data_IF_184183629944
#
_entry.id   IF_184183629944
#
_cell.length_a   1.000
_cell.length_b   1.000
_cell.length_c   1.000
_cell.angle_alpha   90.00
_cell.angle_beta   90.00
_cell.angle_gamma   90.00
#
_symmetry.space_group_name_H-M   'P 1'
#
loop_
_entity.id
_entity.type
_entity.pdbx_description
1 polymer ?
#
# COMPACT_ATOMS: atom_id res chain seq x y z
N UNK A 1 -34.32 -0.89 9.13
CA UNK A 1 -33.18 -1.26 9.34
C UNK A 1 -32.12 -1.32 9.06
N UNK A 2 -31.02 -0.34 9.78
CA UNK A 2 -29.55 0.11 9.43
C UNK A 2 -28.58 -1.03 9.69
N UNK A 3 -28.45 -1.88 8.63
CA UNK A 3 -27.21 -2.52 9.14
C UNK A 3 -26.01 -1.91 9.07
N UNK A 4 -24.99 -2.21 10.22
CA UNK A 4 -23.75 -1.73 10.42
C UNK A 4 -22.84 -2.94 9.33
N UNK A 5 -22.92 -2.32 8.21
CA UNK A 5 -21.45 -3.25 7.49
C UNK A 5 -20.46 -2.32 7.22
N UNK A 6 -19.31 -2.83 7.23
CA UNK A 6 -18.15 -2.63 6.85
C UNK A 6 -17.79 -3.17 5.81
N UNK A 7 -17.36 -2.12 4.02
CA UNK A 7 -16.84 -3.19 3.31
C UNK A 7 -15.32 -2.94 3.29
N UNK A 8 -14.98 -3.70 3.10
CA UNK A 8 -13.33 -4.65 2.96
C UNK A 8 -13.02 -4.95 1.86
N UNK A 9 -12.03 -4.17 1.19
CA UNK A 9 -11.65 -4.78 -0.48
C UNK A 9 -10.06 -5.74 -0.05
N UNK A 10 -9.94 -6.76 -0.81
CA UNK A 10 -8.98 -7.34 -0.70
C UNK A 10 -8.60 -7.16 -1.79
N UNK A 11 -7.54 -6.42 -2.24
CA UNK A 11 -6.59 -5.32 -3.43
C UNK A 11 -5.46 -6.57 -4.33
N UNK A 12 -4.60 -7.28 -3.57
CA UNK A 12 -3.78 -8.09 -3.86
C UNK A 12 -3.51 -9.44 -2.83
N UNK A 13 -3.13 -10.63 -3.65
CA UNK A 13 -3.07 -11.81 -3.03
C UNK A 13 -1.95 -12.22 -2.66
N UNK A 14 -0.80 -12.06 -2.93
CA UNK A 14 0.55 -12.05 -3.63
C UNK A 14 1.20 -10.99 -3.83
N UNK A 15 2.26 -10.83 -3.64
CA UNK A 15 3.53 -9.98 -3.61
C UNK A 15 3.54 -10.17 -5.66
N UNK A 16 3.25 -9.40 -6.43
CA UNK A 16 4.05 -9.12 -7.85
C UNK A 16 2.26 -9.55 -8.06
N UNK A 17 1.06 -9.41 -7.26
CA UNK A 17 -0.14 -9.06 -8.30
C UNK A 17 -0.64 -7.99 -8.92
N UNK A 18 -1.58 -8.22 -9.53
CA UNK A 18 -1.78 -7.20 -10.73
C UNK A 18 -2.06 -5.84 -9.36
N UNK A 19 -2.02 -4.33 -10.39
CA UNK A 19 -1.60 -3.03 -9.77
C UNK A 19 -3.12 -2.84 -9.84
N UNK A 20 -3.89 -3.32 -10.79
CA UNK A 20 -5.40 -2.83 -11.16
C UNK A 20 -6.51 -2.65 -10.14
N UNK A 21 -6.32 -3.80 -9.39
CA UNK A 21 -7.05 -4.29 -7.76
C UNK A 21 -7.28 -3.06 -7.41
N UNK A 22 -6.03 -2.47 -6.84
CA UNK A 22 -6.87 -0.85 -5.94
C UNK A 22 -7.22 0.12 -6.03
N UNK A 23 -7.15 0.54 -7.11
CA UNK A 23 -7.92 1.43 -8.46
C UNK A 23 -9.18 1.34 -8.36
N UNK A 24 -9.37 -0.07 -8.78
CA UNK A 24 -10.64 -0.18 -8.80
C UNK A 24 -11.74 -0.41 -7.64
N UNK A 25 -10.89 -0.87 -6.61
CA UNK A 25 -11.76 -0.70 -4.92
C UNK A 25 -11.66 0.69 -4.59
N UNK A 26 -10.63 1.26 -4.74
CA UNK A 26 -10.91 2.88 -4.10
C UNK A 26 -11.96 3.75 -4.73
N UNK A 27 -12.94 3.30 -6.15
CA UNK A 27 -13.69 3.70 -6.95
C UNK A 27 -15.09 2.99 -6.59
N UNK A 28 -14.98 1.82 -5.36
CA UNK A 28 -16.47 1.37 -5.19
C UNK A 28 -16.68 2.24 -3.70
N UNK A 29 -18.03 2.54 -4.29
CA UNK A 29 -18.76 3.52 -2.82
C UNK A 29 -19.04 2.96 -1.46
N UNK A 30 -18.85 3.67 -0.36
CA UNK A 30 -18.97 3.24 1.12
C UNK A 30 -17.42 2.51 1.64
N UNK A 31 -16.62 2.36 0.51
CA UNK A 31 -15.68 1.24 0.89
C UNK A 31 -14.50 1.90 2.07
N UNK A 32 -14.24 1.22 2.89
CA UNK A 32 -13.46 1.77 4.32
C UNK A 32 -12.64 1.63 4.28
N UNK A 33 -11.82 -0.43 3.95
CA UNK A 33 -10.14 -0.67 4.11
C UNK A 33 -10.38 -1.06 2.85
N UNK A 34 -8.88 -1.12 2.12
CA UNK A 34 -8.23 -1.80 1.26
C UNK A 34 -7.33 -2.74 2.18
N UNK A 35 -7.23 -3.84 1.35
CA UNK A 35 -6.05 -4.98 2.87
C UNK A 35 -5.07 -5.37 1.23
N UNK A 36 -3.98 -5.60 1.62
CA UNK A 36 -2.97 -5.86 0.10
C UNK A 36 -2.37 -7.23 1.26
N UNK A 37 -2.20 -8.53 0.63
CA UNK A 37 -1.67 -9.86 1.28
C UNK A 37 -0.88 -9.72 0.49
N UNK A 38 0.65 -10.00 0.21
CA UNK A 38 1.76 -10.02 -0.20
C UNK A 38 2.97 -11.46 0.34
N UNK A 39 2.36 -11.63 1.46
CA UNK A 39 3.76 -12.39 2.07
C UNK A 39 2.86 -13.83 1.96
N UNK A 40 3.75 -14.65 1.61
CA UNK A 40 3.90 -16.20 1.64
C UNK A 40 5.42 -16.44 1.99
N UNK A 41 5.55 -18.27 1.98
CA UNK A 41 6.89 -18.33 2.64
C UNK A 41 7.98 -17.80 1.74
N UNK A 42 7.66 -18.18 0.28
CA UNK A 42 8.68 -17.65 -0.55
C UNK A 42 8.54 -16.32 -0.49
N UNK A 43 7.68 -15.38 -0.53
CA UNK A 43 7.77 -14.36 -0.53
C UNK A 43 8.79 -13.46 0.58
N UNK A 44 8.82 -14.24 1.39
CA UNK A 44 9.71 -14.03 2.92
C UNK A 44 11.08 -14.34 2.79
N UNK A 45 11.33 -15.20 1.88
CA UNK A 45 12.71 -15.77 1.48
C UNK A 45 13.54 -14.44 0.26
N UNK A 46 12.75 -14.24 -0.56
CA UNK A 46 13.10 -13.31 -1.11
C UNK A 46 13.33 -12.06 -0.65
N UNK A 47 12.41 -11.27 0.35
CA UNK A 47 13.06 -10.55 0.98
C UNK A 47 13.97 -10.50 1.83
N UNK A 48 14.48 -11.16 2.91
CA UNK A 48 14.83 -11.57 3.52
C UNK A 48 16.71 -11.81 2.67
N UNK A 49 16.83 -12.20 1.46
CA UNK A 49 17.51 -12.31 0.74
C UNK A 49 17.97 -11.20 -0.02
N UNK A 50 16.98 -9.95 -0.32
CA UNK A 50 16.85 -8.89 -0.69
C UNK A 50 17.61 -7.97 0.37
N UNK A 51 18.02 -7.83 1.79
CA UNK A 51 17.65 -7.02 2.41
C UNK A 51 19.19 -7.55 2.82
N UNK A 52 19.18 -8.81 2.77
CA UNK A 52 20.73 -8.79 3.16
C UNK A 52 22.01 -8.20 2.16
N UNK A 53 21.19 -8.03 1.32
CA UNK A 53 22.42 -7.30 -0.31
C UNK A 53 22.21 -5.64 0.20
N UNK A 54 21.15 -5.43 0.38
CA UNK A 54 20.88 -3.57 1.32
C UNK A 54 20.02 -3.49 2.56
N UNK A 55 20.20 -3.05 2.75
CA UNK A 55 20.18 -2.47 4.51
C UNK A 55 18.56 -1.84 4.29
N UNK A 56 18.23 -1.27 3.08
CA UNK A 56 17.39 -0.42 3.04
C UNK A 56 16.10 -1.14 1.89
N UNK A 57 16.37 -2.43 2.07
CA UNK A 57 15.04 -3.56 1.34
C UNK A 57 15.02 -4.58 2.07
N UNK A 58 13.91 -5.28 1.85
CA UNK A 58 12.91 -6.58 2.65
C UNK A 58 11.91 -5.81 2.20
N UNK A 59 11.24 -5.33 2.08
CA UNK A 59 9.92 -5.32 1.76
C UNK A 59 9.28 -4.97 0.44
N UNK A 60 7.62 -4.92 0.21
CA UNK A 60 7.38 -4.97 -0.66
C UNK A 60 7.55 -3.72 -1.86
N UNK A 61 8.12 -3.52 -2.25
CA UNK A 61 8.20 -2.24 -3.29
C UNK A 61 7.07 -1.70 -3.68
N UNK A 62 6.64 -2.47 -4.62
CA UNK A 62 5.55 -2.03 -5.45
C UNK A 62 4.05 -1.52 -4.41
N UNK A 63 3.89 -1.67 -3.64
CA UNK A 63 3.20 -1.46 -2.56
C UNK A 63 3.31 -0.13 -2.27
N UNK A 64 4.80 0.82 -2.04
CA UNK A 64 5.37 2.63 -2.03
C UNK A 64 5.05 2.91 -3.46
N UNK A 65 5.77 1.94 -4.68
CA UNK A 65 6.40 2.71 -5.87
C UNK A 65 4.79 2.77 -6.61
N UNK A 66 4.06 1.69 -6.43
CA UNK A 66 2.91 1.65 -7.58
C UNK A 66 1.65 2.27 -7.03
N UNK A 67 1.20 1.27 -5.76
CA UNK A 67 -0.49 1.03 -5.06
C UNK A 67 -0.31 2.38 -4.49
N UNK A 68 0.62 2.81 -3.58
CA UNK A 68 0.48 3.84 -2.88
C UNK A 68 0.57 5.05 -3.36
N UNK A 69 1.25 5.67 -4.95
CA UNK A 69 1.31 6.51 -5.53
C UNK A 69 -0.15 6.74 -6.67
N UNK A 70 -0.71 5.60 -6.92
CA UNK A 70 -1.86 5.43 -7.59
C UNK A 70 -3.07 5.72 -6.99
N UNK A 71 -3.16 5.63 -5.49
CA UNK A 71 -4.24 5.48 -4.52
C UNK A 71 -4.36 6.53 -3.44
N UNK A 72 -3.46 7.00 -3.10
CA UNK A 72 -2.82 7.36 -1.90
C UNK A 72 -4.00 8.94 -1.40
N UNK A 73 -4.19 9.58 -2.52
CA UNK A 73 -4.40 10.52 -2.47
C UNK A 73 -6.57 10.42 -2.58
N UNK A 74 -6.87 9.63 -3.41
CA UNK A 74 -8.05 9.10 -3.07
C UNK A 74 -8.37 8.32 -1.69
N UNK A 75 -7.98 7.61 -1.58
CA UNK A 75 -8.24 7.03 0.05
C UNK A 75 -8.56 7.82 0.56
N UNK A 76 -7.52 9.21 1.00
CA UNK A 76 -7.55 10.05 1.90
C UNK A 76 -8.55 10.62 1.85
N UNK A 77 -8.97 11.42 0.93
CA UNK A 77 -10.16 12.11 0.71
C UNK A 77 -11.33 11.62 0.57
N UNK A 78 -11.69 9.88 0.41
CA UNK A 78 -12.41 9.16 1.29
C UNK A 78 -12.39 8.71 2.21
N UNK A 79 -12.34 8.88 2.98
CA UNK A 79 -11.73 8.17 4.61
C UNK A 79 -11.22 6.69 4.32
N UNK A 80 -10.58 5.81 3.07
CA UNK A 80 -10.23 4.46 2.90
C UNK A 80 -9.04 4.43 3.73
N UNK A 81 -8.89 3.54 4.88
CA UNK A 81 -7.51 2.95 5.37
C UNK A 81 -6.81 2.24 4.24
N UNK A 82 -6.18 1.81 4.39
CA UNK A 82 -5.06 1.16 3.93
C UNK A 82 -4.43 0.12 4.73
N UNK A 83 -4.42 -1.57 4.41
CA UNK A 83 -3.51 -2.75 5.62
C UNK A 83 -3.12 -3.04 5.08
N UNK A 84 -1.45 -2.89 4.99
CA UNK A 84 -0.89 -4.20 4.15
C UNK A 84 0.03 -4.76 4.94
N UNK A 85 0.51 -6.21 4.52
CA UNK A 85 1.57 -6.91 5.24
C UNK A 85 2.85 -6.34 4.37
N UNK A 86 3.06 -5.49 3.79
CA UNK A 86 3.99 -4.91 2.57
C UNK A 86 5.48 -4.78 3.38
N UNK A 87 5.33 -4.69 4.26
CA UNK A 87 6.78 -4.63 5.26
C UNK A 87 7.37 -5.56 5.62
N UNK A 88 6.99 -6.56 5.24
CA UNK A 88 8.18 -7.96 4.96
C UNK A 88 8.45 -8.37 6.18
N UNK A 89 9.98 -7.75 6.12
CA UNK A 89 11.10 -8.65 7.35
C UNK A 89 11.71 -6.95 7.02
N UNK A 90 11.10 -5.71 7.09
CA UNK A 90 11.63 -4.67 6.89
C UNK A 90 10.64 -3.72 6.92
N UNK A 91 9.35 -3.67 7.99
CA UNK A 91 8.05 -2.70 8.04
C UNK A 91 8.71 -1.12 8.13
N UNK A 92 10.29 -0.80 9.60
CA UNK A 92 10.39 0.45 9.53
C UNK A 92 10.87 0.89 7.74
N UNK A 93 11.45 0.26 7.12
CA UNK A 93 12.15 1.13 5.88
C UNK A 93 10.76 1.15 4.70
N UNK A 94 9.45 0.36 5.06
CA UNK A 94 8.45 0.58 4.50
C UNK A 94 7.50 1.57 4.74
N UNK A 95 7.39 1.58 5.92
CA UNK A 95 7.01 3.20 6.52
C UNK A 95 7.26 4.48 6.27
N UNK A 96 8.83 4.04 6.11
CA UNK A 96 9.94 5.31 5.68
C UNK A 96 9.33 5.65 4.19
N UNK A 97 9.49 4.73 3.41
CA UNK A 97 9.63 4.86 2.13
C UNK A 97 7.96 5.80 1.42
N UNK A 98 6.82 4.96 2.38
CA UNK A 98 5.47 5.31 1.81
C UNK A 98 5.22 6.96 2.51
N UNK A 99 6.16 7.14 3.77
CA UNK A 99 6.05 8.72 4.17
C UNK A 99 6.63 9.59 3.17
N UNK A 100 7.45 9.45 2.70
CA UNK A 100 8.63 10.30 1.75
C UNK A 100 7.69 10.46 0.59
N UNK A 101 6.96 9.42 0.18
CA UNK A 101 5.89 9.30 -1.37
C UNK A 101 4.80 10.48 -0.61
N UNK A 102 4.40 10.07 0.20
CA UNK A 102 3.60 11.24 0.58
C UNK A 102 3.96 12.31 0.49
N UNK A 103 4.47 12.65 1.34
CA UNK A 103 5.48 14.15 1.32
C UNK A 103 5.49 14.98 -0.22
N UNK A 104 6.40 14.05 -0.72
CA UNK A 104 6.75 14.19 -1.83
C UNK A 104 5.72 14.87 -3.29
N UNK A 105 4.55 14.22 -2.57
CA UNK A 105 3.64 13.87 -3.43
C UNK A 105 2.74 15.39 -2.66
N UNK A 106 3.16 15.23 -1.82
CA UNK A 106 2.36 17.19 -1.19
C UNK A 106 2.98 18.52 -1.71
N UNK A 107 3.70 17.97 -1.67
CA UNK A 107 4.64 19.31 -2.08
C UNK A 107 4.25 19.50 -3.57
N UNK A 108 4.24 18.45 -4.41
CA UNK A 108 3.86 18.94 -5.74
C UNK A 108 2.12 19.23 -5.98
N UNK A 109 1.29 19.47 -5.34
CA UNK A 109 0.37 20.10 -4.89
C UNK A 109 -0.13 21.27 -4.62
N UNK A 110 1.19 21.79 -3.53
CA UNK A 110 1.32 23.42 -3.09
C UNK A 110 1.31 24.00 -4.56
N UNK A 111 0.33 25.47 -4.32
CA UNK A 111 0.29 26.42 -5.07
C UNK A 111 1.25 27.19 -5.15
N UNK A 112 2.24 27.33 -6.32
CA UNK A 112 3.50 28.37 -6.18
C UNK A 112 2.60 29.17 -5.68
N UNK A 113 3.40 30.21 -4.85
CA UNK A 113 3.33 31.69 -4.64
C UNK A 113 3.43 32.56 -5.84
#
# INVERSE_FOLDING_TARGET
>A
MSHDTVKIGGAAGFWGDSSVGAPQLADVPGMRYIVFDYLAELTMSILAAARAKNRDLGYATDFVDVVARQILATCRERGIRLIANAGGVNPGACARAAAARNRARRRRRRPRP
#
